data_IF_500845407681
#
_entry.id   IF_500845407681
#
_cell.length_a   1.000
_cell.length_b   1.000
_cell.length_c   1.000
_cell.angle_alpha   90.00
_cell.angle_beta   90.00
_cell.angle_gamma   90.00
#
_symmetry.space_group_name_H-M   'P 1'
#
loop_
_entity.id
_entity.type
_entity.pdbx_description
1 polymer ?
#
# COMPACT_ATOMS: atom_id res chain seq x y z
N UNK A 1 -6.19 23.18 -14.30
CA UNK A 1 -6.58 22.13 -12.64
C UNK A 1 -7.67 21.49 -12.82
N UNK A 2 -7.02 20.15 -13.06
CA UNK A 2 -8.56 19.02 -13.79
C UNK A 2 -9.42 18.63 -12.25
N UNK A 3 -10.25 19.17 -11.67
CA UNK A 3 -10.93 19.03 -10.24
C UNK A 3 -11.89 17.17 -10.93
N UNK A 4 -12.34 17.57 -12.13
CA UNK A 4 -12.71 16.66 -12.68
C UNK A 4 -12.36 14.98 -12.36
N UNK A 5 -11.44 14.64 -12.89
CA UNK A 5 -10.29 14.22 -12.77
C UNK A 5 -10.10 13.47 -11.15
N UNK A 6 -10.00 14.42 -10.16
CA UNK A 6 -10.12 13.74 -9.08
C UNK A 6 -11.06 12.85 -8.52
N UNK A 7 -11.79 13.76 -8.73
CA UNK A 7 -13.46 13.00 -7.96
C UNK A 7 -13.97 11.95 -8.98
N UNK A 8 -13.33 11.60 -9.69
CA UNK A 8 -13.92 10.92 -11.00
C UNK A 8 -12.98 9.13 -10.44
N UNK A 9 -11.75 9.49 -10.28
CA UNK A 9 -10.59 8.56 -10.02
C UNK A 9 -10.22 8.12 -8.64
N UNK A 10 -10.44 9.01 -7.60
CA UNK A 10 -9.55 8.73 -6.04
C UNK A 10 -9.56 7.29 -5.92
N UNK A 11 -10.95 6.76 -5.52
CA UNK A 11 -11.13 5.85 -5.22
C UNK A 11 -10.24 4.46 -5.69
N UNK A 12 -10.40 4.79 -7.23
CA UNK A 12 -9.79 3.98 -7.82
C UNK A 12 -8.26 3.88 -7.90
N UNK A 13 -7.59 5.07 -7.78
CA UNK A 13 -5.92 5.11 -7.36
C UNK A 13 -5.68 4.43 -5.94
N UNK A 14 -6.80 5.28 -5.00
CA UNK A 14 -6.39 3.98 -3.39
C UNK A 14 -6.55 2.98 -3.48
N UNK A 15 -7.75 2.19 -4.50
CA UNK A 15 -7.78 1.27 -4.04
C UNK A 15 -6.74 0.06 -4.80
N UNK A 16 -6.37 0.69 -5.84
CA UNK A 16 -5.28 -0.22 -6.94
C UNK A 16 -3.72 -0.09 -5.81
N UNK A 17 -3.29 0.95 -5.09
CA UNK A 17 -2.10 1.22 -4.65
C UNK A 17 -2.44 0.29 -3.63
N UNK A 18 -3.26 0.26 -2.77
CA UNK A 18 -3.80 -0.84 -1.31
C UNK A 18 -3.49 -2.42 -1.92
N UNK A 19 -4.23 -2.55 -2.71
CA UNK A 19 -4.27 -3.62 -3.06
C UNK A 19 -2.84 -4.10 -3.11
N UNK A 20 -2.32 -3.72 -4.49
CA UNK A 20 -1.11 -4.14 -5.01
C UNK A 20 -0.22 -3.98 -3.76
N UNK A 21 0.02 -3.06 -2.79
CA UNK A 21 0.83 -2.95 -1.89
C UNK A 21 0.74 -4.08 -0.98
N UNK A 22 -0.72 -4.64 -0.35
CA UNK A 22 -1.28 -5.69 0.15
C UNK A 22 -0.75 -7.16 -0.07
N UNK A 23 -0.84 -7.22 -1.40
CA UNK A 23 -0.33 -8.50 -1.76
C UNK A 23 0.99 -8.22 -2.11
N UNK A 24 1.67 -7.20 -2.78
CA UNK A 24 3.66 -7.53 -2.50
C UNK A 24 4.04 -7.85 -1.12
N UNK A 25 3.57 -6.52 -0.45
CA UNK A 25 4.33 -6.88 1.60
C UNK A 25 3.48 -8.63 1.83
N UNK A 26 2.50 -9.23 1.57
CA UNK A 26 2.28 -10.30 1.86
C UNK A 26 3.17 -11.45 0.89
N UNK A 27 3.13 -11.35 0.26
CA UNK A 27 4.44 -12.41 -0.64
C UNK A 27 5.64 -12.51 -0.28
N UNK A 28 6.25 -11.12 -0.08
CA UNK A 28 7.67 -10.85 0.94
C UNK A 28 7.72 -11.17 1.98
N UNK A 29 6.67 -10.80 2.68
CA UNK A 29 6.52 -11.49 4.00
C UNK A 29 6.76 -12.97 4.39
N UNK A 30 5.85 -13.89 3.23
CA UNK A 30 5.51 -15.10 3.49
C UNK A 30 7.30 -15.79 2.79
N UNK A 31 8.10 -14.95 1.82
CA UNK A 31 9.37 -15.49 1.89
C UNK A 31 10.07 -15.23 2.40
N UNK A 32 9.97 -14.23 3.26
CA UNK A 32 10.91 -14.27 4.28
C UNK A 32 11.01 -14.66 5.55
N UNK A 33 9.47 -15.52 5.84
CA UNK A 33 9.24 -16.67 6.74
C UNK A 33 10.53 -18.11 6.00
N UNK A 34 11.06 -18.26 5.02
CA UNK A 34 11.43 -18.94 4.70
C UNK A 34 13.22 -18.81 4.94
N UNK A 35 13.19 -17.22 4.90
CA UNK A 35 14.83 -17.53 4.99
C UNK A 35 15.55 -17.43 6.34
N UNK A 36 16.97 -18.17 7.10
CA UNK A 36 17.07 -18.33 8.06
C UNK A 36 17.20 -17.10 8.88
N UNK A 37 17.52 -15.78 8.52
CA UNK A 37 17.47 -14.91 8.75
C UNK A 37 16.75 -13.86 7.99
N UNK A 38 15.64 -13.08 8.42
CA UNK A 38 14.27 -12.46 8.30
C UNK A 38 14.64 -11.17 7.42
N UNK A 39 14.82 -10.71 6.41
CA UNK A 39 15.54 -9.47 6.25
C UNK A 39 14.79 -8.26 6.15
N UNK A 40 12.92 -8.12 6.08
CA UNK A 40 12.07 -7.16 6.54
C UNK A 40 11.11 -7.33 7.32
N UNK A 41 10.38 -8.66 7.52
CA UNK A 41 9.74 -8.85 8.38
C UNK A 41 9.98 -9.80 9.72
N UNK A 42 9.67 -9.69 11.06
CA UNK A 42 10.22 -10.56 12.08
C UNK A 42 9.84 -11.57 11.90
N UNK A 43 10.53 -12.98 12.01
CA UNK A 43 10.13 -14.42 12.31
C UNK A 43 8.74 -14.57 12.94
N UNK A 44 7.92 -14.84 12.82
CA UNK A 44 6.41 -15.58 12.92
C UNK A 44 6.75 -16.61 13.70
N UNK A 45 6.69 -16.86 15.68
CA UNK A 45 7.26 -17.76 16.05
C UNK A 45 5.99 -17.94 17.59
N UNK A 46 5.14 -16.91 16.77
CA UNK A 46 4.34 -16.64 18.09
C UNK A 46 2.70 -15.89 17.67
N UNK A 47 1.67 -16.05 17.75
CA UNK A 47 0.26 -15.61 17.56
C UNK A 47 0.45 -13.71 17.83
N UNK A 48 1.87 -13.13 18.51
CA UNK A 48 1.73 -11.97 18.71
C UNK A 48 2.12 -11.49 17.30
N UNK A 49 4.01 -11.54 16.84
CA UNK A 49 4.57 -11.70 15.88
C UNK A 49 3.49 -12.04 14.78
N UNK A 50 2.34 -12.80 14.58
CA UNK A 50 1.26 -13.01 13.12
C UNK A 50 1.21 -11.40 13.31
N UNK A 51 0.07 -11.08 14.21
CA UNK A 51 -0.87 -10.15 14.52
C UNK A 51 0.17 -9.22 14.33
N UNK A 52 1.06 -8.86 14.27
CA UNK A 52 1.88 -7.46 14.16
C UNK A 52 2.57 -7.57 13.13
N UNK A 53 2.63 -8.95 11.94
CA UNK A 53 3.14 -8.67 11.07
C UNK A 53 1.92 -8.44 10.03
N UNK A 54 0.72 -9.10 10.28
CA UNK A 54 -0.53 -8.48 9.44
C UNK A 54 -0.76 -7.07 10.21
N UNK A 55 -0.52 -6.73 10.58
CA UNK A 55 -1.02 -5.15 11.09
C UNK A 55 0.07 -4.39 10.34
N UNK A 56 1.61 -4.75 10.25
CA UNK A 56 2.45 -3.83 9.49
C UNK A 56 1.90 -4.11 8.00
N UNK A 57 1.41 -5.09 7.76
CA UNK A 57 1.23 -5.38 6.19
C UNK A 57 0.08 -4.36 5.82
N UNK A 58 -0.84 -4.97 6.58
CA UNK A 58 -2.18 -3.76 6.39
C UNK A 58 -1.56 -2.19 6.93
N UNK A 59 -1.53 -1.96 7.77
CA UNK A 59 -1.05 -0.39 7.69
C UNK A 59 -0.05 0.71 6.67
N UNK A 60 1.13 -0.32 6.20
CA UNK A 60 1.72 -0.42 4.67
C UNK A 60 0.88 0.15 4.02
N UNK A 61 -0.06 -0.92 3.88
CA UNK A 61 -1.19 -0.70 2.48
C UNK A 61 -2.59 0.51 2.29
N UNK A 62 -2.58 1.01 3.55
CA UNK A 62 -3.26 2.17 3.71
C UNK A 62 -2.23 2.88 3.42
N UNK A 63 -1.37 3.61 3.78
CA UNK A 63 -0.22 4.07 3.75
C UNK A 63 0.48 4.46 2.00
N UNK A 64 0.44 3.49 1.32
CA UNK A 64 0.49 3.24 -0.50
C UNK A 64 -0.92 3.97 -0.57
N UNK A 65 -1.86 4.00 -0.13
CA UNK A 65 -3.27 4.23 -0.67
C UNK A 65 -3.39 5.96 -0.78
N UNK A 66 -3.27 6.05 0.26
CA UNK A 66 -2.98 7.58 0.35
C UNK A 66 -1.99 8.12 -0.33
N UNK A 67 -0.62 7.78 -0.53
CA UNK A 67 0.51 8.03 -1.19
C UNK A 67 -0.23 8.27 -2.08
N UNK A 68 -1.04 7.45 -3.49
CA UNK A 68 -1.41 7.49 -4.27
C UNK A 68 -2.55 8.22 -4.56
N UNK A 69 -3.52 8.81 -3.23
CA UNK A 69 -3.98 10.09 -3.62
C UNK A 69 -3.26 11.18 -3.30
N UNK A 70 -2.21 11.07 -3.05
CA UNK A 70 -1.55 12.93 -3.16
C UNK A 70 -0.85 12.46 -4.59
N UNK A 71 0.05 11.70 -5.04
CA UNK A 71 0.04 11.86 -6.28
C UNK A 71 -1.38 11.85 -7.25
N UNK A 72 -2.46 11.38 -7.14
CA UNK A 72 -3.53 12.07 -8.15
C UNK A 72 -3.97 13.61 -7.81
N UNK A 73 -3.88 14.36 -6.69
CA UNK A 73 -4.24 15.48 -6.36
C UNK A 73 -2.70 16.47 -7.35
N UNK A 74 -1.30 16.18 -7.08
CA UNK A 74 -0.38 16.35 -7.99
C UNK A 74 -0.54 16.60 -9.62
N UNK A 75 -1.02 15.23 -10.20
CA UNK A 75 -1.35 15.44 -11.43
C UNK A 75 -2.42 15.82 -11.78
N UNK A 76 -3.70 16.25 -11.30
CA UNK A 76 -4.52 17.24 -11.45
C UNK A 76 -4.52 18.60 -10.92
N UNK A 77 -3.39 18.76 -10.29
CA UNK A 77 -2.77 20.53 -10.52
C UNK A 77 -2.26 20.39 -11.39
N UNK A 78 -1.06 20.06 -12.10
CA UNK A 78 -0.26 19.63 -13.25
C UNK A 78 -1.22 19.45 -14.38
N UNK A 79 -2.02 19.08 -14.74
CA UNK A 79 -2.68 18.80 -15.73
C UNK A 79 -4.27 19.68 -16.15
N UNK A 80 -4.45 20.52 -17.19
CA UNK A 80 -5.54 21.64 -17.31
C UNK A 80 -6.75 20.46 -17.56
N UNK A 81 -7.81 20.98 -17.03
CA UNK A 81 -9.12 20.78 -17.71
C UNK A 81 -9.61 20.65 -19.25
N UNK A 82 -9.50 19.62 -19.43
CA UNK A 82 -9.72 20.05 -21.51
C UNK A 82 -11.58 19.91 -21.68
#
# INVERSE_FOLDING_TARGET
>A
MNISLFKRKWRMFYKRAFITAFVILSFITIVDQGLSNALFARKIIDVSTFVFALLNIFYFSVGSGLIAIIALAIMTIATKEN
#
